data_IF_021181458062
#
_entry.id   IF_021181458062
#
_cell.length_a   1.000
_cell.length_b   1.000
_cell.length_c   1.000
_cell.angle_alpha   90.00
_cell.angle_beta   90.00
_cell.angle_gamma   90.00
#
_symmetry.space_group_name_H-M   'P 1'
#
loop_
_entity.id
_entity.type
_entity.pdbx_description
1 polymer ?
#
# COMPACT_ATOMS: atom_id res chain seq x y z
N UNK A 1 6.07 34.60 -20.00
CA UNK A 1 4.69 34.04 -20.16
C UNK A 1 4.18 33.36 -19.00
N UNK A 2 4.15 33.99 -17.72
CA UNK A 2 3.47 33.31 -16.44
C UNK A 2 2.22 32.81 -16.37
N UNK A 3 1.84 31.44 -16.25
CA UNK A 3 0.60 30.92 -15.68
C UNK A 3 0.55 31.36 -14.65
N UNK A 4 -1.01 31.90 -14.53
CA UNK A 4 -1.29 32.19 -13.21
C UNK A 4 -2.51 30.61 -12.43
N UNK A 5 -1.79 30.54 -11.38
CA UNK A 5 -2.20 29.83 -10.33
C UNK A 5 -3.06 30.31 -8.97
N UNK A 6 -4.42 29.77 -8.99
CA UNK A 6 -5.26 31.01 -8.32
C UNK A 6 -4.93 30.75 -6.69
N UNK A 7 -3.87 31.13 -6.42
CA UNK A 7 -3.49 31.18 -4.86
C UNK A 7 -2.92 32.21 -4.44
N UNK A 8 -2.54 33.52 -5.59
CA UNK A 8 -2.06 34.79 -4.91
C UNK A 8 -0.60 34.87 -4.55
N UNK A 9 0.17 34.06 -4.17
CA UNK A 9 1.53 34.42 -3.50
C UNK A 9 2.69 34.06 -4.58
N UNK A 10 2.99 35.60 -5.10
CA UNK A 10 3.96 35.39 -5.71
C UNK A 10 5.07 34.75 -4.99
N UNK A 11 5.66 33.77 -4.81
CA UNK A 11 7.15 33.52 -3.91
C UNK A 11 8.49 33.68 -4.69
N UNK A 12 8.91 34.69 -4.42
CA UNK A 12 10.04 35.72 -4.69
C UNK A 12 11.38 34.82 -3.71
N UNK A 13 12.34 34.21 -4.39
CA UNK A 13 13.45 33.57 -3.65
C UNK A 13 13.81 34.09 -2.70
N UNK A 14 13.38 34.20 -0.87
CA UNK A 14 14.34 34.54 -0.06
C UNK A 14 16.14 34.29 -0.27
N UNK A 15 16.54 35.57 0.05
CA UNK A 15 18.26 35.95 -0.71
C UNK A 15 18.74 35.40 0.40
N UNK A 16 19.28 34.27 0.24
CA UNK A 16 20.41 33.75 1.26
C UNK A 16 22.16 34.85 1.11
N UNK A 17 22.01 35.99 2.67
CA UNK A 17 23.26 36.57 2.95
C UNK A 17 23.86 35.68 3.68
N UNK A 18 25.28 35.62 3.24
CA UNK A 18 26.29 35.20 4.67
C UNK A 18 26.90 36.67 5.01
N UNK A 19 26.50 36.41 6.63
CA UNK A 19 27.46 37.36 7.64
C UNK A 19 28.84 37.73 7.42
N UNK A 20 29.38 38.54 6.27
CA UNK A 20 31.33 37.96 6.29
C UNK A 20 31.98 38.41 7.21
N UNK A 21 32.68 37.73 7.10
CA UNK A 21 34.06 37.52 8.43
C UNK A 21 34.68 38.93 8.96
N UNK A 22 34.46 39.54 10.27
CA UNK A 22 34.95 40.06 11.08
C UNK A 22 35.11 41.92 10.11
N UNK A 23 34.98 42.92 10.36
CA UNK A 23 35.36 43.82 10.34
C UNK A 23 35.37 44.28 11.52
N UNK A 24 36.11 44.76 12.66
CA UNK A 24 35.58 45.58 13.69
C UNK A 24 34.48 45.45 14.13
N UNK A 25 33.81 45.02 15.27
CA UNK A 25 33.73 44.81 17.05
C UNK A 25 34.03 46.62 17.43
N UNK A 26 33.95 47.48 16.68
CA UNK A 26 34.13 48.69 17.93
C UNK A 26 32.74 49.12 18.43
N UNK A 27 32.98 49.00 20.10
CA UNK A 27 31.83 48.96 20.71
C UNK A 27 31.38 50.56 20.58
N UNK A 28 30.06 50.70 19.54
CA UNK A 28 29.53 51.98 19.82
C UNK A 28 28.14 51.89 20.41
N UNK A 29 27.99 53.16 21.42
CA UNK A 29 26.95 52.79 22.32
C UNK A 29 25.56 52.29 21.86
N UNK A 30 25.17 51.88 20.39
CA UNK A 30 24.32 51.57 20.62
C UNK A 30 24.84 51.26 18.40
N UNK A 31 24.70 50.03 18.45
CA UNK A 31 24.90 49.53 16.55
C UNK A 31 23.78 49.65 16.02
N UNK A 32 23.41 50.09 14.91
CA UNK A 32 22.58 50.60 14.06
C UNK A 32 21.67 49.32 13.76
N UNK A 33 20.39 49.42 13.98
CA UNK A 33 19.67 48.37 13.57
C UNK A 33 20.08 48.17 11.89
N UNK A 34 20.21 46.54 11.38
CA UNK A 34 20.52 46.89 9.74
C UNK A 34 19.18 47.12 8.66
N UNK A 35 19.87 48.22 8.30
CA UNK A 35 18.93 48.68 7.18
C UNK A 35 18.65 47.41 5.91
N UNK A 36 17.58 47.18 6.24
CA UNK A 36 17.14 46.15 5.09
C UNK A 36 16.38 47.12 4.19
N UNK A 37 17.11 46.19 2.59
CA UNK A 37 16.76 47.12 1.01
C UNK A 37 14.90 47.57 0.90
N UNK A 38 14.16 47.01 1.74
CA UNK A 38 12.83 47.37 2.07
C UNK A 38 12.24 47.59 2.79
N UNK A 39 11.04 48.46 3.16
CA UNK A 39 10.80 48.47 4.27
C UNK A 39 9.48 47.57 4.85
N UNK A 40 9.66 47.32 6.37
CA UNK A 40 8.56 46.10 6.91
C UNK A 40 9.22 45.13 6.44
N UNK A 41 10.51 44.88 5.91
CA UNK A 41 11.32 43.73 5.61
C UNK A 41 12.12 43.03 7.01
N UNK A 42 11.67 41.78 7.40
CA UNK A 42 12.12 41.14 8.49
C UNK A 42 13.41 40.38 8.38
N UNK A 43 14.42 40.24 9.00
CA UNK A 43 15.75 39.08 9.25
C UNK A 43 15.13 38.01 9.97
N UNK A 44 15.78 36.88 9.77
CA UNK A 44 15.31 35.76 10.24
C UNK A 44 16.78 34.73 9.85
N UNK A 45 17.11 34.19 10.95
CA UNK A 45 18.50 32.52 11.06
C UNK A 45 17.57 31.74 10.19
N UNK A 46 18.41 30.97 9.16
CA UNK A 46 18.23 30.55 7.78
C UNK A 46 17.46 28.86 9.00
N UNK A 47 18.52 28.82 9.47
CA UNK A 47 18.41 27.05 10.74
C UNK A 47 17.32 26.82 11.18
N UNK A 48 16.07 27.45 12.09
CA UNK A 48 15.10 27.58 12.38
C UNK A 48 14.18 28.57 12.48
N UNK A 49 14.35 29.78 11.20
CA UNK A 49 13.84 30.57 11.43
C UNK A 49 13.37 32.02 12.55
N UNK A 50 14.31 31.81 13.40
CA UNK A 50 13.99 32.81 15.02
C UNK A 50 14.31 34.37 14.02
N UNK A 51 13.21 35.24 14.19
CA UNK A 51 13.59 36.53 14.10
C UNK A 51 14.59 37.66 14.87
N UNK A 52 15.44 37.84 13.55
CA UNK A 52 16.64 38.86 14.03
C UNK A 52 16.07 40.15 14.36
N UNK A 53 15.95 40.56 15.71
CA UNK A 53 15.51 42.04 16.17
C UNK A 53 17.21 42.71 16.63
N UNK A 54 16.62 43.99 16.39
CA UNK A 54 18.17 44.83 16.59
C UNK A 54 19.08 44.44 17.55
N UNK A 55 19.01 44.38 18.63
CA UNK A 55 19.77 43.92 19.61
C UNK A 55 19.98 42.42 19.67
N UNK A 56 19.63 41.44 19.32
CA UNK A 56 19.62 40.18 18.96
C UNK A 56 20.39 39.59 17.84
N UNK A 57 21.01 40.46 16.67
CA UNK A 57 21.47 40.95 15.64
C UNK A 57 22.92 40.27 16.00
N UNK A 58 23.23 41.01 16.84
CA UNK A 58 24.82 41.16 17.57
C UNK A 58 25.33 39.95 18.38
N UNK A 59 24.07 39.27 18.75
CA UNK A 59 24.69 37.94 19.59
C UNK A 59 24.71 36.11 18.60
N UNK A 60 24.26 36.59 17.22
CA UNK A 60 24.55 35.92 16.34
C UNK A 60 25.62 35.41 15.78
N UNK A 61 26.08 33.88 16.32
CA UNK A 61 27.52 33.96 15.63
C UNK A 61 27.39 34.31 14.67
N UNK A 62 29.18 35.05 13.86
CA UNK A 62 29.94 35.04 12.92
C UNK A 62 29.34 33.84 11.50
N UNK A 63 28.93 34.05 10.57
CA UNK A 63 28.94 33.18 8.88
C UNK A 63 27.62 32.50 9.78
N UNK A 64 26.67 32.95 10.42
CA UNK A 64 25.22 32.62 10.04
C UNK A 64 24.79 32.84 8.63
N UNK A 65 23.78 31.89 8.61
CA UNK A 65 23.02 32.05 7.08
C UNK A 65 21.79 32.84 7.55
N UNK A 66 21.74 34.02 6.83
CA UNK A 66 20.64 35.07 6.74
C UNK A 66 19.68 34.71 5.80
N UNK A 67 18.27 34.80 6.19
CA UNK A 67 16.95 35.18 5.17
C UNK A 67 16.62 36.01 5.40
N UNK A 68 16.03 37.05 4.03
CA UNK A 68 15.14 38.13 4.57
C UNK A 68 13.71 37.92 4.01
N UNK A 69 13.11 38.58 4.89
CA UNK A 69 11.33 38.28 4.62
C UNK A 69 10.48 39.10 4.15
N UNK A 70 10.12 39.73 2.89
CA UNK A 70 9.12 40.86 2.87
C UNK A 70 7.84 40.28 3.67
N UNK A 71 7.41 42.05 3.71
CA UNK A 71 5.52 41.21 4.47
C UNK A 71 4.94 40.39 3.40
N UNK A 72 4.72 39.29 4.56
CA UNK A 72 3.23 38.01 4.38
C UNK A 72 4.60 37.05 3.94
N UNK A 73 5.51 37.11 4.14
CA UNK A 73 6.53 35.73 3.97
C UNK A 73 6.68 34.94 5.16
N UNK A 74 6.90 34.18 5.28
CA UNK A 74 7.07 33.20 6.89
C UNK A 74 8.57 32.42 5.68
N UNK A 75 9.58 31.82 7.06
CA UNK A 75 10.80 31.45 7.33
C UNK A 75 10.42 30.29 8.11
N UNK A 76 10.47 28.95 8.20
CA UNK A 76 10.18 27.96 9.44
C UNK A 76 11.44 27.28 9.87
N UNK A 77 12.70 27.73 9.10
CA UNK A 77 13.94 27.30 8.95
C UNK A 77 13.95 25.99 7.75
N UNK A 78 14.73 24.83 7.82
CA UNK A 78 15.17 23.59 7.25
C UNK A 78 13.76 22.98 6.64
N UNK A 79 12.69 23.20 7.57
CA UNK A 79 11.00 22.89 7.10
C UNK A 79 10.54 23.71 5.91
N UNK A 80 11.55 24.59 5.37
CA UNK A 80 10.53 25.18 4.90
C UNK A 80 10.90 24.81 3.15
N UNK A 81 12.15 24.55 3.53
CA UNK A 81 13.17 23.82 2.26
C UNK A 81 12.62 22.70 1.95
N UNK A 82 12.27 21.92 3.18
CA UNK A 82 10.99 20.61 2.64
C UNK A 82 10.39 20.85 2.27
N UNK A 83 9.42 21.97 2.60
CA UNK A 83 8.17 22.31 1.96
C UNK A 83 8.25 22.70 0.40
N UNK A 84 9.15 23.60 0.29
CA UNK A 84 9.73 23.65 -0.83
C UNK A 84 10.00 22.49 -1.81
N UNK A 85 10.88 21.48 -1.55
CA UNK A 85 11.21 20.49 -2.64
C UNK A 85 9.88 19.65 -2.85
N UNK A 86 9.10 19.00 -1.90
CA UNK A 86 8.06 18.37 -1.88
C UNK A 86 6.83 18.97 -2.91
N UNK A 87 6.50 20.35 -2.56
CA UNK A 87 5.86 21.67 -3.58
C UNK A 87 6.27 20.98 -4.94
N UNK A 88 7.86 21.54 -5.66
CA UNK A 88 7.87 21.18 -6.17
C UNK A 88 7.95 19.53 -7.32
N UNK A 89 8.08 18.82 -5.97
CA UNK A 89 7.80 17.34 -6.98
C UNK A 89 6.34 16.31 -6.77
N UNK A 90 5.25 17.23 -6.11
CA UNK A 90 4.10 17.14 -6.06
C UNK A 90 3.44 17.00 -7.81
N UNK A 91 3.75 17.91 -8.20
CA UNK A 91 3.20 18.04 -10.03
C UNK A 91 4.35 18.24 -10.76
N UNK A 92 5.47 17.66 -10.82
CA UNK A 92 6.91 17.73 -11.60
C UNK A 92 6.64 18.25 -12.66
N UNK A 93 7.51 19.19 -13.01
CA UNK A 93 7.51 19.87 -14.19
C UNK A 93 8.61 19.10 -15.52
N UNK A 94 8.21 19.03 -16.77
CA UNK A 94 8.85 18.54 -17.34
C UNK A 94 10.94 18.63 -17.49
N UNK A 95 10.88 20.04 -16.91
CA UNK A 95 12.45 20.65 -16.98
C UNK A 95 12.86 19.88 -15.72
N UNK A 96 12.06 20.24 -14.71
CA UNK A 96 13.09 19.49 -13.31
C UNK A 96 13.15 17.80 -13.10
N UNK A 97 12.07 17.25 -13.90
CA UNK A 97 12.86 15.83 -14.69
C UNK A 97 13.85 15.66 -15.55
N UNK A 98 14.20 17.09 -16.72
CA UNK A 98 15.24 16.45 -17.51
C UNK A 98 16.53 17.05 -17.00
N UNK A 99 16.49 17.64 -15.67
CA UNK A 99 17.76 18.08 -14.41
C UNK A 99 17.94 17.40 -13.73
N UNK A 100 16.92 16.47 -13.17
CA UNK A 100 17.18 15.50 -12.17
C UNK A 100 18.27 14.20 -13.37
N UNK A 101 17.66 14.07 -14.50
CA UNK A 101 18.11 13.23 -15.33
C UNK A 101 19.57 13.27 -15.56
N UNK A 102 19.89 14.29 -16.27
CA UNK A 102 21.32 14.85 -16.31
C UNK A 102 22.12 15.00 -15.38
N UNK A 103 21.29 15.53 -14.39
CA UNK A 103 22.29 14.99 -12.78
C UNK A 103 22.81 13.96 -12.91
N UNK A 104 21.83 12.93 -13.03
CA UNK A 104 22.21 11.34 -12.58
C UNK A 104 23.07 10.93 -13.40
N UNK A 105 23.22 11.49 -14.53
CA UNK A 105 24.11 10.92 -15.64
C UNK A 105 25.53 11.02 -15.16
N UNK A 106 25.63 12.39 -14.63
CA UNK A 106 27.40 12.72 -14.46
C UNK A 106 27.30 12.68 -12.92
N UNK A 107 26.55 12.12 -12.23
CA UNK A 107 26.71 12.12 -10.76
C UNK A 107 27.37 10.57 -10.55
N UNK A 108 28.58 10.69 -9.37
CA UNK A 108 29.62 9.26 -9.54
C UNK A 108 28.94 8.67 -7.99
N UNK A 109 29.07 9.93 -6.80
CA UNK A 109 28.42 9.23 -5.42
C UNK A 109 27.34 8.42 -5.57
N UNK A 110 27.33 7.18 -4.39
CA UNK A 110 26.87 6.09 -4.87
C UNK A 110 25.26 6.61 -4.14
N UNK A 111 25.46 6.96 -3.07
CA UNK A 111 23.93 7.70 -1.70
C UNK A 111 23.43 8.56 -3.09
N UNK A 112 24.27 9.98 -3.85
CA UNK A 112 23.40 10.92 -4.86
C UNK A 112 23.18 10.14 -5.91
N UNK A 113 23.57 9.06 -6.29
CA UNK A 113 22.85 8.39 -7.59
C UNK A 113 21.59 7.99 -6.99
N UNK A 114 21.43 7.24 -5.62
CA UNK A 114 20.53 6.32 -5.65
C UNK A 114 19.08 7.45 -4.87
N UNK A 115 19.53 8.22 -4.22
CA UNK A 115 18.44 9.57 -4.03
C UNK A 115 17.77 9.95 -5.21
N UNK A 116 18.35 10.41 -6.32
CA UNK A 116 17.96 10.82 -7.58
C UNK A 116 17.26 10.14 -8.69
N UNK A 117 17.86 8.58 -8.25
CA UNK A 117 17.22 7.44 -8.80
C UNK A 117 15.72 7.41 -8.48
N UNK A 118 15.55 7.35 -7.29
CA UNK A 118 14.36 6.91 -6.06
C UNK A 118 13.46 8.46 -6.72
N UNK A 119 13.94 9.43 -6.30
CA UNK A 119 13.31 10.66 -6.97
C UNK A 119 12.79 10.89 -8.43
N UNK A 120 13.43 10.28 -9.47
CA UNK A 120 13.24 10.02 -10.81
C UNK A 120 12.47 9.17 -10.85
N UNK A 121 11.86 7.81 -10.22
CA UNK A 121 11.16 6.87 -10.14
C UNK A 121 10.18 7.52 -9.43
N UNK A 122 9.58 8.34 -9.07
CA UNK A 122 8.83 9.25 -8.28
C UNK A 122 7.62 9.59 -9.06
N UNK A 123 8.71 10.78 -9.81
CA UNK A 123 8.41 11.66 -10.40
C UNK A 123 7.99 11.41 -12.05
N UNK A 124 8.42 10.31 -12.37
CA UNK A 124 7.96 9.88 -14.04
C UNK A 124 7.12 9.19 -14.05
N UNK A 125 5.93 9.27 -13.24
CA UNK A 125 5.02 7.95 -13.07
C UNK A 125 4.07 8.33 -14.11
N UNK A 126 3.42 7.14 -14.28
CA UNK A 126 2.22 7.46 -15.46
C UNK A 126 0.70 7.34 -14.33
N UNK A 127 0.41 7.58 -13.61
CA UNK A 127 -0.64 7.04 -12.90
C UNK A 127 -1.73 6.79 -13.58
N UNK A 128 -2.30 8.07 -14.08
CA UNK A 128 -3.12 8.41 -14.71
C UNK A 128 -3.38 7.64 -16.20
N UNK A 129 -2.73 6.81 -16.79
CA UNK A 129 -2.78 6.04 -17.72
C UNK A 129 -3.00 4.58 -17.35
N UNK A 130 -4.07 4.03 -17.60
CA UNK A 130 -5.08 3.17 -17.52
C UNK A 130 -5.00 1.99 -18.51
N UNK A 131 -4.58 2.29 -19.83
CA UNK A 131 -4.62 1.04 -20.96
C UNK A 131 -3.26 1.16 -21.23
N UNK A 132 -3.27 -0.34 -22.15
CA UNK A 132 -1.68 -1.01 -22.61
C UNK A 132 -1.25 -0.04 -24.10
N UNK A 133 -2.66 0.50 -24.55
CA UNK A 133 -2.17 1.80 -25.32
C UNK A 133 -1.39 2.96 -24.88
N UNK A 134 -1.90 3.52 -23.74
CA UNK A 134 -1.49 4.63 -23.22
C UNK A 134 -0.60 4.51 -22.37
N UNK A 135 -0.14 3.55 -21.85
CA UNK A 135 1.49 3.24 -21.21
C UNK A 135 1.97 1.98 -21.79
N UNK A 136 2.29 1.58 -22.16
CA UNK A 136 3.13 0.09 -22.73
C UNK A 136 4.00 -0.25 -21.85
N UNK A 137 5.02 0.79 -21.50
CA UNK A 137 6.26 0.39 -20.89
C UNK A 137 5.25 -0.33 -19.46
N UNK A 138 4.34 -0.13 -18.78
CA UNK A 138 3.98 -0.31 -17.67
C UNK A 138 3.59 -2.11 -17.78
N UNK A 139 3.28 -2.49 -18.81
CA UNK A 139 2.75 -3.61 -19.57
C UNK A 139 4.05 -4.86 -19.56
N UNK A 140 5.13 -4.21 -20.01
CA UNK A 140 6.67 -4.88 -20.16
C UNK A 140 6.47 -6.28 -19.26
N UNK A 141 6.49 -7.59 -19.98
CA UNK A 141 6.39 -8.71 -19.62
C UNK A 141 5.50 -9.59 -19.02
N UNK A 142 4.33 -8.69 -19.41
CA UNK A 142 2.62 -9.32 -19.02
C UNK A 142 2.19 -10.04 -20.44
N UNK A 143 1.63 -11.24 -20.39
CA UNK A 143 0.35 -11.62 -21.53
C UNK A 143 -0.36 -10.73 -22.14
N UNK A 144 -0.59 -10.97 -23.34
CA UNK A 144 -0.94 -10.23 -24.18
C UNK A 144 -2.49 -9.76 -23.95
N UNK A 145 -2.98 -10.67 -23.02
CA UNK A 145 -4.20 -10.77 -23.05
C UNK A 145 -4.62 -9.65 -21.91
N UNK A 146 -3.99 -8.98 -21.09
CA UNK A 146 -3.56 -7.99 -20.07
C UNK A 146 -3.97 -6.53 -20.95
N UNK A 147 -5.28 -6.04 -20.88
CA UNK A 147 -5.48 -4.52 -21.95
C UNK A 147 -5.54 -3.35 -20.71
N UNK A 148 -5.47 -3.65 -19.56
CA UNK A 148 -5.65 -2.37 -18.38
C UNK A 148 -4.96 -2.66 -17.03
N UNK A 149 -4.57 -1.74 -16.59
CA UNK A 149 -3.68 -1.82 -15.32
C UNK A 149 -4.73 -2.58 -14.38
N UNK A 150 -6.15 -2.02 -14.07
CA UNK A 150 -6.50 -2.62 -13.43
C UNK A 150 -7.65 -4.18 -13.61
N UNK A 151 -7.50 -4.23 -15.07
CA UNK A 151 -7.59 -5.73 -15.53
C UNK A 151 -6.35 -6.70 -14.58
N UNK A 152 -5.33 -6.21 -14.60
CA UNK A 152 -4.00 -7.02 -14.44
C UNK A 152 -4.15 -7.22 -12.61
N UNK A 153 -4.28 -5.81 -12.17
CA UNK A 153 -4.37 -6.23 -11.21
C UNK A 153 -5.59 -6.89 -10.24
N UNK A 154 -6.30 -6.75 -10.84
CA UNK A 154 -7.50 -7.41 -10.36
C UNK A 154 -7.28 -9.10 -10.43
N UNK A 155 -6.66 -9.34 -11.62
CA UNK A 155 -6.49 -11.34 -12.03
C UNK A 155 -4.74 -11.25 -10.42
N UNK A 156 -4.18 -10.22 -10.45
CA UNK A 156 -3.43 -10.48 -9.36
C UNK A 156 -3.76 -10.80 -8.15
N UNK A 157 -5.22 -9.89 -7.39
CA UNK A 157 -5.70 -10.63 -6.27
C UNK A 157 -6.25 -11.49 -6.48
N UNK A 158 -6.83 -11.93 -7.18
CA UNK A 158 -8.01 -13.12 -7.27
C UNK A 158 -7.05 -14.28 -7.75
N UNK A 159 -5.70 -14.40 -7.82
CA UNK A 159 -4.72 -15.63 -8.08
C UNK A 159 -4.10 -15.91 -6.56
N UNK A 160 -3.80 -14.48 -5.59
CA UNK A 160 -3.67 -15.09 -4.48
C UNK A 160 -4.55 -15.41 -4.10
N UNK A 161 -5.77 -14.71 -3.72
CA UNK A 161 -7.20 -15.65 -2.96
C UNK A 161 -7.36 -16.88 -3.41
N UNK A 162 -6.79 -17.29 -4.78
CA UNK A 162 -7.11 -18.95 -5.51
C UNK A 162 -6.13 -19.22 -4.41
N UNK A 163 -4.70 -18.99 -4.65
CA UNK A 163 -3.84 -19.67 -3.43
C UNK A 163 -4.57 -20.22 -2.34
N UNK A 164 -5.15 -19.46 -1.75
CA UNK A 164 -5.56 -19.97 -0.17
C UNK A 164 -6.39 -20.78 -0.77
N UNK A 165 -7.85 -21.03 -1.63
CA UNK A 165 -8.47 -21.76 -1.62
C UNK A 165 -8.08 -23.19 -2.45
N UNK A 166 -6.85 -22.90 -2.93
CA UNK A 166 -6.07 -24.48 -2.99
C UNK A 166 -5.45 -24.93 -2.23
N UNK A 167 -5.00 -24.73 -0.78
CA UNK A 167 -4.28 -25.10 0.00
C UNK A 167 -5.68 -25.57 0.76
N UNK A 168 -6.89 -25.03 1.08
CA UNK A 168 -7.85 -25.73 1.71
C UNK A 168 -8.35 -27.03 1.14
N UNK A 169 -7.90 -27.52 0.04
CA UNK A 169 -8.22 -29.01 -0.64
C UNK A 169 -8.98 -28.91 -1.59
N UNK A 170 -9.18 -27.68 -2.34
CA UNK A 170 -10.45 -28.23 -3.69
C UNK A 170 -9.18 -27.80 -4.01
N UNK A 171 -9.46 -29.45 -5.63
CA UNK A 171 -9.23 -29.19 -7.10
C UNK A 171 -10.05 -28.21 -7.28
N UNK A 172 -9.69 -27.19 -7.77
CA UNK A 172 -10.59 -26.62 -8.91
C UNK A 172 -10.43 -27.40 -10.13
N UNK A 173 -11.72 -28.52 -10.28
CA UNK A 173 -11.42 -28.70 -11.62
C UNK A 173 -11.52 -27.56 -12.66
N UNK A 174 -11.28 -28.11 -14.20
CA UNK A 174 -10.96 -27.77 -14.82
C UNK A 174 -12.74 -27.04 -16.00
N UNK A 175 -12.51 -25.61 -15.65
CA UNK A 175 -14.02 -25.12 -16.12
C UNK A 175 -13.97 -25.56 -17.52
N UNK A 176 -15.62 -26.59 -17.93
CA UNK A 176 -16.16 -27.12 -18.91
C UNK A 176 -16.53 -25.74 -19.98
N UNK A 177 -15.58 -25.93 -21.14
CA UNK A 177 -16.07 -24.54 -22.12
C UNK A 177 -14.69 -24.12 -22.36
N UNK A 178 -14.12 -24.63 -23.97
CA UNK A 178 -13.67 -24.00 -24.87
C UNK A 178 -12.44 -24.95 -26.22
N UNK A 179 -13.35 -25.28 -26.65
CA UNK A 179 -12.38 -26.01 -27.91
C UNK A 179 -11.42 -26.67 -27.78
N UNK A 180 -10.99 -28.06 -28.37
CA UNK A 180 -10.23 -29.10 -28.97
C UNK A 180 -9.09 -27.53 -29.87
N UNK A 181 -7.74 -27.95 -29.73
CA UNK A 181 -6.73 -27.69 -30.27
C UNK A 181 -6.19 -28.75 -31.48
N UNK A 182 -6.19 -28.32 -32.43
CA UNK A 182 -5.95 -29.04 -33.57
C UNK A 182 -4.19 -29.11 -33.57
N UNK A 183 -3.62 -30.08 -34.19
CA UNK A 183 -2.70 -30.61 -34.48
C UNK A 183 -1.42 -29.36 -35.01
N UNK A 184 -0.06 -29.57 -34.14
CA UNK A 184 0.94 -29.28 -35.13
C UNK A 184 1.33 -27.32 -34.23
N UNK A 185 2.29 -27.92 -33.15
CA UNK A 185 3.60 -26.60 -32.69
C UNK A 185 4.91 -28.18 -31.93
N UNK A 186 5.95 -27.81 -32.77
CA UNK A 186 6.95 -28.37 -31.66
C UNK A 186 7.15 -28.84 -30.41
N UNK A 187 7.65 -29.68 -29.64
CA UNK A 187 8.05 -29.37 -27.67
C UNK A 187 9.31 -29.11 -28.15
N UNK A 188 9.28 -28.22 -26.77
CA UNK A 188 10.60 -27.66 -26.17
C UNK A 188 10.51 -28.94 -24.93
N UNK A 189 11.44 -29.24 -24.42
CA UNK A 189 12.24 -30.48 -23.38
C UNK A 189 11.56 -30.42 -22.05
N UNK A 190 10.87 -31.60 -21.66
CA UNK A 190 10.48 -31.89 -20.36
C UNK A 190 11.00 -31.42 -19.16
N UNK A 191 11.04 -30.79 -17.99
CA UNK A 191 11.30 -30.45 -17.10
C UNK A 191 10.51 -31.28 -15.97
N UNK A 192 10.81 -32.30 -15.39
CA UNK A 192 10.46 -33.32 -14.61
C UNK A 192 9.48 -32.96 -13.43
N UNK A 193 8.20 -33.81 -13.73
CA UNK A 193 7.55 -33.04 -12.49
C UNK A 193 7.27 -33.71 -11.25
N UNK A 194 8.22 -33.85 -10.57
CA UNK A 194 8.92 -34.25 -9.05
C UNK A 194 9.25 -33.14 -8.63
N UNK A 195 8.50 -32.49 -7.79
CA UNK A 195 8.53 -31.64 -6.63
C UNK A 195 7.52 -30.49 -7.08
N UNK A 196 6.04 -30.95 -6.14
CA UNK A 196 5.37 -30.38 -5.36
C UNK A 196 3.53 -30.98 -5.37
N UNK A 197 3.61 -31.95 -4.67
CA UNK A 197 2.32 -31.97 -3.60
C UNK A 197 2.07 -31.09 -2.02
N UNK A 198 1.01 -30.04 -3.25
CA UNK A 198 0.62 -29.37 -2.20
C UNK A 198 -0.36 -30.48 -1.29
N UNK A 199 -0.12 -30.74 0.02
CA UNK A 199 -0.54 -31.29 0.83
C UNK A 199 -1.97 -31.03 0.73
N UNK A 200 -3.18 -31.32 0.65
CA UNK A 200 -4.04 -30.93 0.44
C UNK A 200 -4.73 -31.31 1.82
N UNK A 201 -5.55 -30.64 3.17
CA UNK A 201 -5.81 -30.58 4.25
C UNK A 201 -6.92 -31.53 3.97
N UNK A 202 -7.82 -31.75 3.34
CA UNK A 202 -8.85 -32.99 3.28
C UNK A 202 -7.80 -34.73 2.69
N UNK A 203 -7.02 -34.67 2.89
CA UNK A 203 -6.03 -35.96 2.75
C UNK A 203 -5.75 -36.02 4.61
N UNK A 204 -5.59 -35.33 5.59
CA UNK A 204 -5.45 -35.11 7.03
C UNK A 204 -6.84 -35.41 7.62
N UNK A 205 -7.73 -35.32 6.89
CA UNK A 205 -9.40 -35.30 7.80
C UNK A 205 -9.65 -36.74 7.49
N UNK A 206 -10.19 -37.35 8.87
CA UNK A 206 -10.71 -38.55 8.77
C UNK A 206 -11.81 -38.68 7.49
N UNK A 207 -11.62 -40.35 7.03
CA UNK A 207 -12.40 -40.84 6.15
C UNK A 207 -14.03 -40.41 6.17
N UNK A 208 -14.50 -40.48 6.92
CA UNK A 208 -16.22 -40.37 7.39
C UNK A 208 -16.23 -38.24 7.39
N UNK A 209 -15.13 -37.61 7.72
CA UNK A 209 -15.19 -36.19 7.59
C UNK A 209 -14.65 -35.54 6.51
N UNK A 210 -14.09 -36.33 5.56
CA UNK A 210 -13.64 -35.98 4.65
C UNK A 210 -14.56 -35.42 3.40
N UNK A 211 -15.86 -36.28 3.40
CA UNK A 211 -17.16 -35.43 2.26
C UNK A 211 -17.60 -34.45 2.90
N UNK A 212 -17.77 -34.21 4.24
CA UNK A 212 -18.30 -33.17 4.92
C UNK A 212 -17.20 -31.85 4.43
N UNK A 213 -15.95 -32.29 4.87
CA UNK A 213 -15.24 -31.14 4.42
C UNK A 213 -15.51 -30.99 2.73
N UNK A 214 -15.40 -31.75 1.79
CA UNK A 214 -15.17 -31.22 0.69
C UNK A 214 -16.59 -30.85 0.31
N UNK A 215 -17.66 -31.09 0.49
CA UNK A 215 -18.80 -30.42 0.43
C UNK A 215 -19.12 -28.45 1.24
N UNK A 216 -17.75 -28.43 2.58
CA UNK A 216 -17.73 -27.23 3.06
C UNK A 216 -16.90 -26.50 1.97
N UNK A 217 -15.69 -27.39 1.84
CA UNK A 217 -14.98 -26.05 0.79
C UNK A 217 -15.43 -25.93 -0.31
N UNK A 218 -16.40 -26.58 -1.22
CA UNK A 218 -16.98 -26.47 -2.51
C UNK A 218 -17.86 -25.17 -2.15
N UNK A 219 -19.04 -25.27 -0.60
CA UNK A 219 -19.75 -23.98 -0.45
C UNK A 219 -18.85 -22.50 -0.69
N UNK A 220 -18.09 -22.72 -0.08
CA UNK A 220 -16.55 -21.52 -0.02
C UNK A 220 -16.44 -21.61 -1.44
N UNK A 221 -16.02 -22.36 -2.26
CA UNK A 221 -15.91 -21.99 -3.54
C UNK A 221 -16.62 -21.32 -4.24
N UNK A 222 -18.10 -22.14 -4.39
CA UNK A 222 -18.88 -21.15 -4.90
C UNK A 222 -19.28 -20.12 -4.65
N UNK A 223 -19.18 -19.32 -3.39
CA UNK A 223 -19.39 -18.05 -3.04
C UNK A 223 -18.15 -17.59 -3.38
N UNK A 224 -16.86 -17.82 -3.01
CA UNK A 224 -15.98 -16.90 -3.83
C UNK A 224 -16.10 -16.92 -5.41
N UNK A 225 -16.17 -17.85 -6.04
CA UNK A 225 -16.58 -17.83 -7.63
C UNK A 225 -17.82 -16.30 -7.66
N UNK A 226 -18.52 -16.63 -7.09
CA UNK A 226 -20.00 -15.44 -7.00
C UNK A 226 -19.09 -14.00 -6.78
N UNK A 227 -18.24 -13.96 -5.96
CA UNK A 227 -17.41 -12.64 -5.16
C UNK A 227 -16.42 -12.57 -6.31
N UNK A 228 -16.12 -13.26 -7.61
CA UNK A 228 -15.02 -13.00 -8.41
C UNK A 228 -13.34 -13.03 -7.71
N UNK A 229 -13.65 -14.01 -6.89
CA UNK A 229 -12.01 -14.26 -5.64
C UNK A 229 -11.91 -13.21 -4.94
N UNK A 230 -12.77 -12.11 -4.90
CA UNK A 230 -12.16 -10.85 -4.04
C UNK A 230 -11.49 -9.83 -5.07
N UNK A 231 -11.29 -9.92 -6.59
CA UNK A 231 -10.49 -9.59 -7.49
C UNK A 231 -10.69 -8.08 -6.87
N UNK A 232 -11.08 -7.47 -6.94
CA UNK A 232 -11.89 -5.28 -6.22
C UNK A 232 -10.74 -5.13 -5.66
N UNK A 233 -10.90 -5.99 -4.52
CA UNK A 233 -9.47 -5.45 -3.68
C UNK A 233 -7.96 -4.66 -4.07
N UNK A 234 -7.51 -5.20 -5.37
CA UNK A 234 -6.86 -4.49 -6.05
C UNK A 234 -6.89 -3.44 -7.10
N UNK A 235 -8.62 -3.11 -7.30
CA UNK A 235 -9.27 -2.54 -8.04
C UNK A 235 -9.58 -1.54 -7.92
N UNK A 236 -8.55 -0.27 -8.26
CA UNK A 236 -8.87 1.03 -8.49
C UNK A 236 -10.41 1.68 -8.97
N UNK A 237 -10.72 1.31 -10.20
CA UNK A 237 -12.13 1.53 -10.42
C UNK A 237 -13.34 0.58 -9.62
N UNK A 238 -13.42 -0.33 -8.69
CA UNK A 238 -14.12 -0.44 -7.82
C UNK A 238 -14.19 0.08 -6.85
N UNK A 239 -15.81 -0.06 -6.64
CA UNK A 239 -16.60 0.69 -5.08
C UNK A 239 -15.65 0.92 -4.02
N UNK A 240 -16.12 2.00 -3.31
CA UNK A 240 -15.13 2.21 -2.34
C UNK A 240 -14.96 1.48 -1.38
N UNK A 241 -16.01 0.75 -0.77
CA UNK A 241 -15.85 -0.20 0.19
C UNK A 241 -15.29 -2.34 -0.25
N UNK A 242 -15.20 -2.59 -1.85
CA UNK A 242 -14.77 -3.19 -2.25
C UNK A 242 -12.97 -3.10 -2.60
N UNK A 243 -12.68 -2.18 -2.82
CA UNK A 243 -11.20 -1.79 -2.91
C UNK A 243 -10.45 -2.09 -1.74
N UNK A 244 -8.70 -1.77 -1.55
CA UNK A 244 -8.17 -1.59 -0.59
C UNK A 244 -7.12 -0.12 -1.06
N UNK A 245 -7.84 0.52 -2.03
CA UNK A 245 -6.75 1.68 -2.63
C UNK A 245 -7.49 2.81 -2.63
N UNK A 246 -7.09 4.03 -3.03
CA UNK A 246 -7.82 5.06 -3.65
C UNK A 246 -8.18 5.04 -4.51
N UNK A 247 -9.29 5.69 -5.13
CA UNK A 247 -9.65 6.18 -6.75
C UNK A 247 -8.45 5.70 -7.83
N UNK A 248 -6.98 6.67 -7.14
CA UNK A 248 -5.87 6.98 -7.59
C UNK A 248 -5.30 5.61 -8.10
N UNK A 249 -5.67 4.47 -6.76
CA UNK A 249 -4.60 3.25 -7.03
C UNK A 249 -3.15 3.62 -5.70
N UNK A 250 -3.28 4.24 -4.70
CA UNK A 250 -2.48 4.19 -3.78
C UNK A 250 -3.15 2.82 -3.03
N UNK A 251 -2.13 2.54 -1.95
CA UNK A 251 -2.10 1.54 -1.19
C UNK A 251 -1.20 1.77 0.27
N UNK A 252 -2.27 1.68 1.24
CA UNK A 252 -1.42 1.72 2.68
C UNK A 252 -1.12 0.86 3.28
N UNK A 253 0.16 0.60 4.03
CA UNK A 253 0.21 -0.68 4.57
C UNK A 253 -0.61 -0.49 6.02
N UNK A 254 -1.23 -1.71 6.15
CA UNK A 254 -2.30 -1.84 7.51
C UNK A 254 -1.80 -2.04 8.62
N UNK A 255 0.06 -2.38 8.70
CA UNK A 255 0.91 -2.74 9.70
C UNK A 255 0.52 -3.85 9.98
N UNK A 256 1.78 -4.72 11.07
CA UNK A 256 1.46 -5.82 11.49
C UNK A 256 0.71 -6.56 11.74
N UNK A 257 0.03 -7.63 11.84
CA UNK A 257 -0.61 -8.42 12.57
C UNK A 257 -1.64 -8.14 14.13
N UNK A 258 -0.34 -7.38 14.49
CA UNK A 258 -0.38 -7.23 16.04
C UNK A 258 -0.75 -5.57 16.40
N UNK A 259 -0.40 -5.24 15.45
CA UNK A 259 -0.63 -3.22 16.00
C UNK A 259 -1.70 -2.80 14.56
N UNK A 260 -2.26 -1.49 15.05
CA UNK A 260 -3.86 -1.20 14.09
C UNK A 260 -3.05 -0.44 12.59
N UNK A 261 -1.72 0.36 12.73
CA UNK A 261 -1.27 1.07 11.86
C UNK A 261 0.28 0.43 11.89
N UNK A 262 0.63 1.05 10.19
CA UNK A 262 2.07 0.79 9.72
C UNK A 262 3.08 2.33 10.46
N UNK A 263 3.76 2.24 11.27
CA UNK A 263 4.74 2.80 11.94
C UNK A 263 6.15 4.15 10.87
N UNK A 264 6.08 3.00 10.00
CA UNK A 264 6.86 3.45 8.53
C UNK A 264 5.96 3.97 7.26
N UNK A 265 4.38 4.46 7.87
CA UNK A 265 3.51 4.99 6.92
C UNK A 265 3.77 4.42 5.62
N UNK A 266 4.48 2.63 5.15
CA UNK A 266 4.46 2.29 3.98
C UNK A 266 3.36 2.34 2.74
N UNK A 267 3.71 2.96 2.03
CA UNK A 267 2.67 3.03 1.22
C UNK A 267 3.25 3.26 -0.28
N UNK A 268 2.34 2.11 -1.58
CA UNK A 268 2.19 2.35 -2.93
C UNK A 268 1.36 2.39 -3.82
N UNK A 269 1.86 2.93 -5.25
CA UNK A 269 0.83 2.70 -6.21
C UNK A 269 1.72 2.04 -7.45
N UNK A 270 0.86 0.85 -7.75
CA UNK A 270 1.45 -0.31 -8.63
C UNK A 270 0.46 0.25 -9.95
N UNK A 271 -0.12 0.96 -10.27
CA UNK A 271 -0.64 1.95 -11.22
C UNK A 271 0.70 2.75 -11.74
N UNK A 272 1.43 2.86 -11.25
CA UNK A 272 2.93 4.30 -11.66
C UNK A 272 3.45 3.81 -12.41
N UNK A 273 4.05 2.85 -12.45
CA UNK A 273 4.87 2.66 -13.62
C UNK A 273 5.15 1.01 -13.40
N UNK A 274 6.21 0.12 -14.12
CA UNK A 274 6.28 -1.31 -13.92
C UNK A 274 7.31 -1.59 -13.17
N UNK A 275 7.74 -0.79 -12.16
CA UNK A 275 8.63 -1.46 -11.49
C UNK A 275 7.83 -1.34 -9.84
N UNK A 276 7.05 -0.12 -9.20
CA UNK A 276 6.13 -0.48 -8.74
C UNK A 276 5.24 -1.35 -8.59
N UNK A 277 4.90 -1.93 -9.92
CA UNK A 277 3.40 -3.09 -9.78
C UNK A 277 4.44 -4.32 -9.88
N UNK A 278 5.58 -4.44 -10.07
CA UNK A 278 6.76 -5.46 -9.60
C UNK A 278 6.84 -5.54 -8.26
N UNK A 279 7.25 -4.83 -7.58
CA UNK A 279 7.47 -3.98 -5.73
C UNK A 279 6.16 -4.66 -5.35
N UNK A 280 4.69 -4.36 -5.67
CA UNK A 280 3.52 -5.18 -5.27
C UNK A 280 3.30 -6.23 -5.17
N UNK A 281 4.44 -7.17 -5.84
CA UNK A 281 4.21 -8.91 -6.02
C UNK A 281 4.96 -9.06 -4.62
N UNK A 282 5.60 -8.12 -3.75
CA UNK A 282 6.03 -8.44 -2.65
C UNK A 282 5.62 -8.02 -1.12
N UNK A 283 4.34 -7.16 -1.41
CA UNK A 283 3.49 -7.18 -0.86
C UNK A 283 2.45 -7.74 -0.21
N UNK A 284 2.07 -7.96 0.70
CA UNK A 284 1.01 -9.60 0.95
C UNK A 284 -0.42 -9.29 2.08
N UNK A 285 -0.69 -10.15 1.39
CA UNK A 285 -2.47 -10.25 1.95
C UNK A 285 -2.51 -11.25 2.99
N UNK A 286 -1.47 -10.33 4.64
CA UNK A 286 -1.43 -11.62 5.71
C UNK A 286 -2.61 -11.85 6.73
N UNK A 287 -2.97 -12.82 6.83
CA UNK A 287 -3.77 -13.09 7.42
C UNK A 287 -3.88 -13.35 9.38
N UNK A 288 -4.70 -12.63 10.08
CA UNK A 288 -4.23 -11.94 10.97
C UNK A 288 -4.32 -13.26 12.10
N UNK A 289 -5.16 -14.14 12.01
CA UNK A 289 -5.24 -15.28 12.17
C UNK A 289 -4.80 -16.23 11.17
N UNK A 290 -3.94 -16.95 11.71
CA UNK A 290 -3.24 -17.61 10.59
C UNK A 290 -3.33 -19.07 9.86
N UNK A 291 -4.08 -18.80 8.56
CA UNK A 291 -4.84 -20.06 7.93
C UNK A 291 -3.94 -21.48 7.71
N UNK A 292 -3.00 -21.50 7.75
CA UNK A 292 -2.67 -22.83 8.11
C UNK A 292 -1.85 -23.61 9.16
N UNK A 293 -1.95 -22.41 9.77
CA UNK A 293 -1.63 -23.07 11.70
C UNK A 293 -2.92 -23.04 12.43
N UNK A 294 -3.66 -22.27 12.02
CA UNK A 294 -4.67 -22.15 12.95
C UNK A 294 -6.18 -22.36 12.06
N UNK A 295 -6.36 -21.59 11.06
CA UNK A 295 -8.20 -21.62 10.37
C UNK A 295 -8.29 -23.33 9.59
N UNK A 296 -7.42 -23.58 9.32
CA UNK A 296 -7.74 -24.82 7.70
C UNK A 296 -7.66 -25.93 9.14
N UNK A 297 -6.72 -26.33 10.44
CA UNK A 297 -6.72 -26.96 11.29
C UNK A 297 -7.91 -26.76 11.91
N UNK A 298 -8.58 -25.82 12.48
CA UNK A 298 -9.55 -25.77 13.20
C UNK A 298 -10.99 -25.83 12.47
N UNK A 299 -11.20 -26.17 11.09
CA UNK A 299 -12.29 -26.23 10.14
C UNK A 299 -12.34 -27.70 10.18
N UNK A 300 -11.22 -28.42 9.97
CA UNK A 300 -11.20 -29.70 9.95
C UNK A 300 -11.45 -30.56 11.33
N UNK A 301 -10.90 -29.96 12.45
CA UNK A 301 -11.47 -30.53 14.10
C UNK A 301 -13.23 -29.84 13.59
N UNK A 302 -13.46 -28.93 13.41
CA UNK A 302 -15.02 -28.76 14.06
C UNK A 302 -15.86 -29.64 13.13
N UNK A 303 -15.36 -30.49 11.84
CA UNK A 303 -15.98 -30.60 10.96
C UNK A 303 -16.09 -32.59 11.95
N UNK A 304 -14.48 -32.83 12.35
CA UNK A 304 -14.62 -33.89 12.78
C UNK A 304 -15.74 -34.44 14.24
N UNK A 305 -15.52 -33.29 14.98
CA UNK A 305 -16.26 -33.40 16.62
C UNK A 305 -17.22 -32.69 16.38
N UNK A 306 -17.78 -32.26 14.89
CA UNK A 306 -19.62 -31.55 15.16
C UNK A 306 -20.34 -32.01 16.15
N UNK A 307 -20.24 -33.43 16.49
CA UNK A 307 -21.59 -34.10 17.63
C UNK A 307 -22.69 -33.64 16.84
N UNK A 308 -23.40 -33.61 15.51
CA UNK A 308 -24.29 -33.52 14.97
C UNK A 308 -24.79 -31.33 15.07
N UNK A 309 -23.91 -30.98 15.56
CA UNK A 309 -24.05 -29.62 15.11
C UNK A 309 -23.53 -29.24 13.76
N UNK A 310 -23.94 -28.23 13.14
CA UNK A 310 -23.72 -27.76 11.78
C UNK A 310 -23.14 -26.80 11.67
N UNK A 311 -21.36 -26.99 10.94
CA UNK A 311 -20.72 -25.95 10.77
C UNK A 311 -20.54 -24.69 10.24
N UNK A 312 -20.47 -23.49 10.95
CA UNK A 312 -20.69 -22.11 10.61
C UNK A 312 -19.40 -21.95 9.53
N UNK A 313 -19.99 -22.33 8.32
CA UNK A 313 -18.67 -22.62 7.45
C UNK A 313 -18.68 -21.01 6.68
N UNK A 314 -19.49 -20.08 6.87
CA UNK A 314 -19.11 -18.21 6.43
C UNK A 314 -18.27 -17.89 7.33
N UNK A 315 -18.02 -18.43 9.07
CA UNK A 315 -17.18 -17.66 9.82
C UNK A 315 -15.24 -17.79 9.12
N UNK A 316 -15.45 -19.60 8.97
CA UNK A 316 -14.43 -19.96 8.25
C UNK A 316 -13.95 -19.19 7.01
N UNK A 317 -14.73 -18.84 5.88
CA UNK A 317 -14.70 -18.00 4.74
C UNK A 317 -14.34 -16.80 4.84
N UNK A 318 -14.91 -16.05 5.72
CA UNK A 318 -14.72 -14.34 5.96
C UNK A 318 -12.91 -14.74 7.09
N UNK A 319 -12.58 -15.56 7.98
CA UNK A 319 -11.10 -15.99 8.18
C UNK A 319 -10.29 -15.81 6.87
N UNK A 320 -10.61 -16.91 6.27
CA UNK A 320 -10.11 -17.29 4.70
C UNK A 320 -9.31 -16.34 3.59
N UNK A 321 -10.79 -15.35 3.59
CA UNK A 321 -10.95 -14.79 2.15
C UNK A 321 -10.98 -13.37 2.57
N UNK A 322 -11.67 -12.80 3.23
CA UNK A 322 -12.10 -11.24 3.39
C UNK A 322 -10.90 -10.63 4.11
N UNK A 323 -11.40 -9.27 3.87
CA UNK A 323 -10.00 -8.08 5.06
C UNK A 323 -11.18 -8.76 6.20
N UNK A 324 -11.89 -9.31 6.66
CA UNK A 324 -12.55 -9.65 8.05
C UNK A 324 -10.88 -10.23 8.93
N UNK A 325 -10.10 -11.06 8.31
CA UNK A 325 -8.79 -11.68 8.90
C UNK A 325 -7.62 -11.25 7.98
N UNK A 326 -7.68 -10.28 6.64
CA UNK A 326 -6.56 -10.21 5.79
C UNK A 326 -6.08 -8.85 6.11
N UNK A 327 -4.39 -8.50 6.17
CA UNK A 327 -4.14 -7.37 6.35
C UNK A 327 -3.01 -6.99 5.30
N UNK A 328 -3.28 -6.01 4.36
CA UNK A 328 -2.55 -5.53 2.97
C UNK A 328 -1.29 -5.08 3.76
N UNK A 329 -0.03 -5.95 3.71
CA UNK A 329 1.42 -5.46 4.50
C UNK A 329 2.43 -5.44 3.56
N UNK A 330 3.41 -3.99 3.97
CA UNK A 330 4.60 -4.08 2.97
C UNK A 330 5.53 -5.54 3.54
N UNK A 331 6.28 -6.01 3.26
CA UNK A 331 7.44 -6.88 3.22
C UNK A 331 7.75 -6.84 5.07
N UNK A 332 8.62 -5.34 4.96
CA UNK A 332 9.17 -5.37 6.24
C UNK A 332 8.04 -5.39 7.41
N UNK A 333 6.78 -5.33 7.15
CA UNK A 333 5.62 -5.22 8.11
C UNK A 333 4.86 -6.91 8.38
N UNK A 334 5.07 -8.01 7.30
CA UNK A 334 5.03 -9.07 7.51
C UNK A 334 5.58 -10.08 8.49
N UNK A 335 4.89 -10.10 9.68
CA UNK A 335 5.86 -10.65 10.75
C UNK A 335 5.93 -12.71 10.32
N UNK A 336 6.80 -13.05 10.36
CA UNK A 336 6.68 -14.60 9.95
C UNK A 336 6.66 -15.28 11.51
N UNK A 337 6.45 -15.03 12.24
CA UNK A 337 6.44 -15.56 13.98
C UNK A 337 5.41 -16.07 14.07
N UNK A 338 4.99 -16.78 14.48
CA UNK A 338 3.45 -16.97 14.83
C UNK A 338 2.95 -16.07 15.32
N UNK A 339 1.30 -15.82 15.04
CA UNK A 339 0.69 -14.59 15.42
C UNK A 339 -0.08 -15.48 16.93
N UNK A 340 -0.13 -16.43 17.45
CA UNK A 340 -0.91 -16.51 18.89
C UNK A 340 -1.75 -16.09 18.57
N UNK A 341 -2.85 -16.31 17.87
CA UNK A 341 -4.38 -15.97 17.80
C UNK A 341 -5.15 -17.36 17.43
N UNK A 342 -6.00 -17.72 17.82
CA UNK A 342 -7.24 -18.54 18.03
C UNK A 342 -8.47 -18.20 17.22
N UNK A 343 -8.97 -19.36 16.46
CA UNK A 343 -10.46 -18.96 16.28
C UNK A 343 -11.54 -18.46 17.54
N UNK A 344 -12.65 -17.90 16.97
CA UNK A 344 -13.75 -17.36 18.22
C UNK A 344 -14.48 -18.75 18.46
N UNK A 345 -14.04 -19.82 19.38
CA UNK A 345 -14.80 -21.00 19.67
C UNK A 345 -16.17 -20.73 19.77
N UNK A 346 -17.34 -19.33 19.58
CA UNK A 346 -18.88 -19.13 19.87
C UNK A 346 -19.08 -19.33 18.59
N UNK A 347 -18.53 -18.76 17.44
CA UNK A 347 -18.67 -18.99 15.90
C UNK A 347 -18.51 -20.09 14.91
N UNK A 348 -17.80 -20.99 15.68
CA UNK A 348 -17.29 -21.98 15.15
C UNK A 348 -18.57 -22.85 14.34
N UNK A 349 -19.77 -22.92 15.35
CA UNK A 349 -20.65 -23.96 15.11
C UNK A 349 -22.19 -22.82 14.51
N UNK A 350 -23.25 -23.28 13.95
CA UNK A 350 -24.46 -22.39 13.70
C UNK A 350 -25.34 -22.48 14.83
N UNK A 351 -25.77 -21.17 15.25
CA UNK A 351 -26.89 -21.26 16.45
C UNK A 351 -27.81 -22.10 16.82
N UNK A 352 -27.31 -23.48 17.87
CA UNK A 352 -29.06 -23.90 17.81
C UNK A 352 -30.36 -23.15 17.82
N UNK A 353 -31.58 -23.19 16.79
CA UNK A 353 -32.99 -22.26 17.22
C UNK A 353 -33.53 -23.56 17.94
N UNK A 354 -33.62 -22.79 19.04
CA UNK A 354 -34.99 -23.29 20.43
C UNK A 354 -35.93 -23.33 19.66
N UNK A 355 -36.55 -24.43 19.09
CA UNK A 355 -38.13 -24.54 19.27
C UNK A 355 -38.52 -23.59 20.38
N UNK A 356 -39.77 -22.20 19.57
CA UNK A 356 -40.39 -21.87 20.56
C UNK A 356 -41.32 -22.51 21.35
N UNK A 357 -40.72 -22.51 22.64
CA UNK A 357 -42.22 -23.03 23.66
C UNK A 357 -43.56 -22.24 23.23
N UNK A 358 -44.78 -23.75 22.01
CA UNK A 358 -45.89 -22.84 22.40
C UNK A 358 -46.04 -22.64 23.80
N UNK A 359 -46.58 -21.71 24.12
CA UNK A 359 -47.26 -21.10 25.56
C UNK A 359 -48.97 -22.07 25.51
N UNK A 360 -49.23 -22.79 26.49
CA UNK A 360 -50.28 -23.43 26.58
C UNK A 360 -51.51 -21.94 26.44
N UNK A 361 -52.73 -22.36 25.71
CA UNK A 361 -53.92 -21.65 26.26
C UNK A 361 -54.19 -21.30 26.89
N UNK A 362 -53.95 -19.99 27.79
CA UNK A 362 -55.04 -20.14 29.05
C UNK A 362 -56.85 -20.33 28.68
N UNK A 363 -56.53 -21.23 29.40
CA UNK A 363 -58.66 -21.54 29.46
C UNK A 363 -59.33 -20.51 30.49
N UNK A 364 -60.11 -19.59 29.72
CA UNK A 364 -60.41 -18.71 30.43
C UNK A 364 -61.77 -19.55 31.01
N UNK A 365 -61.58 -19.14 32.84
CA UNK A 365 -63.32 -19.92 32.96
C UNK A 365 -64.14 -18.58 33.34
#
# INVERSE_FOLDING_TARGET
>A
NACEDRSGKVQVPAVRVGLPETQHRRILPCPPSPQLPVAGSRLCLYEDGTELTGDYFWSVPDNSELVVLTSGQTWQGYVSDLGRFLSAFHKPHAGLIQAARQLLSDEQAPLRQKLLADLLHTVSENIAAETRDEDPPWFEGLESRFQSKSGYLRYSCESRIRSYLREVGVRAGPAAGVGTPSAGVPQCPAVSPALLQVHSYASLVSMEARDEYSRVADLMCRKLRASRYNGSYFDRGAKAGGRLCTPEGWFCCQGPFDVDTCASKHSINPYGNRESRVLFSTWNLDHIIEKKRTVVPALAEAITERDGREVAWEYFYGLLFTLENLKLVHIACHKKTTHKLGCDPRRIYQPQTKPKRRRPARKCR
#
